data_IF_390819259264
#
_entry.id   IF_390819259264
#
_cell.length_a   1.000
_cell.length_b   1.000
_cell.length_c   1.000
_cell.angle_alpha   90.00
_cell.angle_beta   90.00
_cell.angle_gamma   90.00
#
_symmetry.space_group_name_H-M   'P 1'
#
loop_
_entity.id
_entity.type
_entity.pdbx_description
1 polymer ?
#
# COMPACT_ATOMS: atom_id res chain seq x y z
N UNK A 1 51.34 -43.49 12.62
CA UNK A 1 51.88 -42.82 13.56
C UNK A 1 52.24 -41.45 12.52
N UNK A 2 51.69 -40.39 12.54
CA UNK A 2 51.82 -39.45 12.29
C UNK A 2 52.40 -38.40 11.27
N UNK A 3 52.02 -37.84 10.26
CA UNK A 3 51.93 -36.88 9.61
C UNK A 3 52.07 -35.90 9.87
N UNK A 4 53.26 -34.69 9.33
CA UNK A 4 52.80 -33.59 9.20
C UNK A 4 53.71 -32.49 8.39
N UNK A 5 53.20 -32.73 6.87
CA UNK A 5 53.84 -31.76 6.37
C UNK A 5 52.69 -30.63 5.87
N UNK A 6 53.04 -29.32 5.98
CA UNK A 6 52.41 -28.42 5.71
C UNK A 6 51.87 -27.88 3.89
N UNK A 7 51.17 -27.51 3.18
CA UNK A 7 51.37 -26.37 2.18
C UNK A 7 49.97 -25.58 1.85
N UNK A 8 50.18 -24.82 1.99
CA UNK A 8 48.96 -23.77 1.66
C UNK A 8 49.28 -23.35 -0.01
N UNK A 9 48.07 -22.90 -0.64
CA UNK A 9 47.53 -22.22 -2.00
C UNK A 9 46.46 -23.13 -2.51
N UNK A 10 45.49 -22.63 -2.71
CA UNK A 10 44.68 -21.09 -3.28
C UNK A 10 43.18 -20.82 -3.25
N UNK A 11 42.94 -20.15 -3.57
CA UNK A 11 41.51 -19.53 -3.56
C UNK A 11 40.54 -19.93 -5.12
N UNK A 12 39.56 -19.93 -5.13
CA UNK A 12 38.58 -19.59 -5.72
C UNK A 12 37.42 -20.74 -6.19
N UNK A 13 36.73 -21.30 -6.98
CA UNK A 13 35.74 -21.60 -7.60
C UNK A 13 34.64 -22.76 -6.49
N UNK A 14 33.83 -21.95 -6.20
CA UNK A 14 32.16 -22.79 -6.54
C UNK A 14 30.91 -21.79 -5.66
N UNK A 15 30.78 -20.61 -5.92
CA UNK A 15 29.32 -19.95 -5.57
C UNK A 15 28.48 -20.28 -6.78
N UNK A 16 28.37 -21.05 -7.41
CA UNK A 16 27.29 -21.20 -8.50
C UNK A 16 26.51 -22.70 -8.62
N UNK A 17 25.23 -22.28 -7.75
CA UNK A 17 24.46 -23.64 -7.81
C UNK A 17 23.57 -24.08 -6.71
N UNK A 18 23.06 -23.10 -5.98
CA UNK A 18 22.14 -23.24 -5.27
C UNK A 18 20.47 -22.98 -5.71
N UNK A 19 20.03 -23.27 -7.28
CA UNK A 19 19.18 -22.86 -7.82
C UNK A 19 18.82 -24.81 -7.95
N UNK A 20 17.21 -25.28 -7.63
CA UNK A 20 17.44 -26.62 -8.00
C UNK A 20 17.29 -27.68 -6.70
N UNK A 21 16.72 -27.18 -5.63
CA UNK A 21 16.73 -28.37 -4.70
C UNK A 21 14.89 -29.01 -4.81
N UNK A 22 15.11 -30.18 -5.55
CA UNK A 22 13.91 -31.05 -5.65
C UNK A 22 12.71 -30.83 -4.84
N UNK A 23 13.23 -31.22 -3.36
CA UNK A 23 12.47 -31.30 -2.47
C UNK A 23 11.85 -30.38 -2.00
N UNK A 24 11.80 -29.20 -2.43
CA UNK A 24 11.54 -27.74 -1.67
C UNK A 24 10.30 -27.55 -2.85
N UNK A 25 10.11 -27.90 -4.13
CA UNK A 25 9.32 -28.26 -5.28
C UNK A 25 8.03 -29.06 -4.85
N UNK A 26 8.46 -30.20 -4.85
CA UNK A 26 7.50 -31.54 -4.42
C UNK A 26 7.02 -31.11 -2.76
N UNK A 27 7.10 -30.34 -2.12
CA UNK A 27 6.75 -30.58 -1.04
C UNK A 27 5.56 -29.03 -0.97
N UNK A 28 6.12 -28.38 -2.23
CA UNK A 28 4.80 -27.36 -2.58
C UNK A 28 4.14 -27.54 -3.22
N UNK A 29 4.15 -28.42 -3.72
CA UNK A 29 2.82 -29.06 -5.05
C UNK A 29 2.42 -29.86 -4.11
N UNK A 30 2.54 -30.39 -2.53
CA UNK A 30 1.92 -31.47 -2.09
C UNK A 30 1.10 -30.45 -1.42
N UNK A 31 1.61 -28.97 -0.95
CA UNK A 31 0.77 -28.23 0.16
C UNK A 31 -0.25 -27.95 -0.80
N UNK A 32 0.18 -27.71 -2.21
CA UNK A 32 -1.15 -26.71 -3.25
C UNK A 32 -2.27 -28.25 -3.47
N UNK A 33 -1.61 -29.35 -3.47
CA UNK A 33 -2.34 -30.94 -3.79
C UNK A 33 -3.31 -30.68 -2.40
N UNK A 34 -3.02 -30.51 -1.76
CA UNK A 34 -4.07 -30.66 -0.05
C UNK A 34 -4.97 -29.62 -0.12
N UNK A 35 -4.43 -28.15 -0.38
CA UNK A 35 -5.24 -26.67 -0.14
C UNK A 35 -6.45 -26.68 -1.60
N UNK A 36 -6.19 -27.08 -2.90
CA UNK A 36 -6.78 -26.99 -3.96
C UNK A 36 -8.30 -27.23 -3.89
N UNK A 37 -9.02 -28.42 -3.55
CA UNK A 37 -10.11 -28.45 -3.09
C UNK A 37 -11.00 -27.40 -2.30
N UNK A 38 -10.17 -26.88 -1.29
CA UNK A 38 -10.88 -26.17 -0.39
C UNK A 38 -11.12 -24.57 -1.00
N UNK A 39 -9.59 -24.34 -2.06
CA UNK A 39 -10.14 -23.24 -2.45
C UNK A 39 -10.61 -23.25 -3.83
N UNK A 40 -10.90 -24.44 -4.42
CA UNK A 40 -11.97 -24.36 -5.77
C UNK A 40 -13.76 -24.58 -4.89
N UNK A 41 -14.22 -25.02 -3.70
CA UNK A 41 -15.04 -25.14 -2.93
C UNK A 41 -15.50 -23.43 -2.22
N UNK A 42 -14.15 -23.23 -2.05
CA UNK A 42 -14.61 -21.30 -2.03
C UNK A 42 -15.08 -20.63 -2.98
N UNK A 43 -14.31 -20.79 -3.99
CA UNK A 43 -14.41 -20.17 -5.74
C UNK A 43 -16.02 -20.56 -6.04
N UNK A 44 -16.63 -21.69 -5.89
CA UNK A 44 -17.66 -22.10 -6.07
C UNK A 44 -18.57 -21.07 -5.49
N UNK A 45 -18.42 -21.36 -3.97
CA UNK A 45 -19.77 -20.16 -3.05
C UNK A 45 -19.87 -18.64 -3.11
N UNK A 46 -18.09 -18.04 -3.64
CA UNK A 46 -17.96 -16.76 -3.79
C UNK A 46 -19.27 -16.65 -5.49
N UNK A 47 -19.18 -17.68 -6.35
CA UNK A 47 -20.02 -17.31 -7.76
C UNK A 47 -21.21 -17.40 -7.45
N UNK A 48 -21.45 -18.29 -6.97
CA UNK A 48 -22.80 -18.55 -6.88
C UNK A 48 -23.83 -17.83 -5.32
N UNK A 49 -23.12 -16.52 -4.55
CA UNK A 49 -23.15 -15.28 -3.77
C UNK A 49 -23.81 -14.60 -4.63
N UNK A 50 -22.78 -14.19 -6.24
CA UNK A 50 -22.57 -13.50 -6.58
C UNK A 50 -24.04 -13.49 -7.67
N UNK A 51 -24.46 -14.43 -7.65
CA UNK A 51 -25.67 -15.05 -9.16
C UNK A 51 -27.14 -14.03 -8.31
N UNK A 52 -26.91 -14.91 -6.73
CA UNK A 52 -27.97 -14.67 -5.88
C UNK A 52 -28.03 -13.13 -5.45
N UNK A 53 -26.76 -12.37 -5.70
CA UNK A 53 -26.89 -10.80 -5.03
C UNK A 53 -27.24 -10.61 -6.67
N UNK A 54 -26.94 -10.54 -7.74
CA UNK A 54 -27.25 -10.27 -8.63
C UNK A 54 -29.12 -10.44 -9.05
N UNK A 55 -29.92 -11.30 -8.52
CA UNK A 55 -30.68 -11.64 -8.67
C UNK A 55 -31.83 -10.65 -7.53
N UNK A 56 -31.08 -11.09 -6.13
CA UNK A 56 -31.79 -10.02 -5.48
C UNK A 56 -31.88 -8.42 -5.84
N UNK A 57 -30.87 -7.73 -6.39
CA UNK A 57 -30.82 -6.55 -7.07
C UNK A 57 -32.08 -6.36 -8.03
N UNK A 58 -31.85 -7.26 -9.08
CA UNK A 58 -33.13 -7.18 -10.21
C UNK A 58 -34.31 -7.14 -9.49
N UNK A 59 -34.82 -7.90 -8.38
CA UNK A 59 -36.25 -8.02 -7.66
C UNK A 59 -36.08 -6.47 -6.98
N UNK A 60 -35.63 -5.99 -6.50
CA UNK A 60 -35.14 -4.63 -5.90
C UNK A 60 -35.57 -3.73 -6.96
N UNK A 61 -34.84 -3.64 -8.04
CA UNK A 61 -35.23 -2.84 -8.51
C UNK A 61 -36.92 -2.85 -9.83
N UNK A 62 -37.23 -4.01 -9.71
CA UNK A 62 -38.54 -4.18 -10.09
C UNK A 62 -39.63 -4.05 -9.14
N UNK A 63 -38.98 -4.14 -7.38
CA UNK A 63 -40.00 -4.41 -6.40
C UNK A 63 -40.33 -2.24 -6.39
N UNK A 64 -39.28 -1.41 -6.88
CA UNK A 64 -39.05 -0.05 -7.01
C UNK A 64 -39.90 0.28 -7.87
N UNK A 65 -40.19 -0.31 -8.75
CA UNK A 65 -40.91 0.32 -10.09
C UNK A 65 -42.26 0.04 -10.01
N UNK A 66 -42.81 -1.07 -8.98
CA UNK A 66 -44.30 -1.28 -8.56
C UNK A 66 -44.74 -0.16 -8.18
N UNK A 67 -43.76 -0.18 -6.82
CA UNK A 67 -43.82 0.61 -5.86
C UNK A 67 -44.47 2.59 -6.67
N UNK A 68 -43.35 2.70 -7.37
CA UNK A 68 -43.69 3.79 -8.21
C UNK A 68 -44.88 4.16 -9.22
N UNK A 69 -45.11 2.81 -9.30
CA UNK A 69 -46.65 2.94 -10.35
C UNK A 69 -47.84 3.01 -9.19
N UNK A 70 -47.48 2.27 -8.47
CA UNK A 70 -48.76 2.26 -6.92
C UNK A 70 -48.77 3.66 -6.44
N UNK A 71 -47.84 4.22 -6.34
CA UNK A 71 -47.52 5.59 -5.94
C UNK A 71 -48.03 6.67 -6.58
N UNK A 72 -48.18 6.46 -8.35
CA UNK A 72 -48.50 7.44 -8.87
C UNK A 72 -50.35 7.06 -9.44
N UNK A 73 -50.76 5.64 -9.20
CA UNK A 73 -52.09 5.31 -8.84
C UNK A 73 -52.62 5.61 -7.57
N UNK A 74 -52.48 6.39 -6.58
CA UNK A 74 -52.69 5.89 -5.32
C UNK A 74 -53.08 8.04 -5.27
N UNK A 75 -52.47 8.66 -6.09
CA UNK A 75 -52.86 10.32 -6.08
C UNK A 75 -52.85 10.83 -4.58
N UNK A 76 -51.84 10.83 -4.09
CA UNK A 76 -51.28 11.44 -2.94
C UNK A 76 -51.97 11.21 -1.40
N UNK A 77 -52.37 9.89 -0.74
CA UNK A 77 -51.83 9.65 0.22
C UNK A 77 -52.48 7.80 0.95
N UNK A 78 -51.91 7.31 1.92
CA UNK A 78 -50.88 7.67 2.96
C UNK A 78 -49.48 8.01 3.20
N UNK A 79 -49.16 8.72 4.07
CA UNK A 79 -47.64 8.90 4.24
C UNK A 79 -46.64 7.95 4.20
N UNK A 80 -46.18 7.60 2.72
CA UNK A 80 -45.34 6.76 2.20
C UNK A 80 -43.72 7.05 2.43
N UNK A 81 -43.74 8.87 3.04
CA UNK A 81 -42.29 9.30 2.97
C UNK A 81 -41.30 8.05 4.08
N UNK A 82 -42.30 7.34 4.94
CA UNK A 82 -41.40 6.18 5.62
C UNK A 82 -40.83 5.11 4.96
N UNK A 83 -41.55 4.70 4.22
CA UNK A 83 -41.04 3.72 3.25
C UNK A 83 -39.96 3.87 2.11
N UNK A 84 -40.18 5.42 1.60
CA UNK A 84 -39.41 5.82 0.76
C UNK A 84 -38.16 6.41 1.32
N UNK A 85 -37.50 6.75 2.75
CA UNK A 85 -36.75 6.67 3.51
C UNK A 85 -36.39 5.46 3.98
N UNK A 86 -36.84 4.63 4.46
CA UNK A 86 -36.72 3.02 4.37
C UNK A 86 -35.88 2.52 2.95
N UNK A 87 -36.54 2.71 2.11
CA UNK A 87 -36.08 2.09 0.44
C UNK A 87 -34.90 2.82 0.22
N UNK A 88 -34.12 4.19 0.04
CA UNK A 88 -33.48 5.24 0.33
C UNK A 88 -32.36 4.85 1.26
N UNK A 89 -32.97 4.57 2.22
CA UNK A 89 -31.53 3.53 3.93
C UNK A 89 -31.26 2.15 3.33
N UNK A 90 -32.17 1.47 2.37
CA UNK A 90 -32.19 0.04 2.27
C UNK A 90 -31.02 0.01 1.01
N UNK A 91 -31.37 1.10 -0.17
CA UNK A 91 -30.07 1.83 -1.17
C UNK A 91 -29.32 2.26 -1.02
N UNK A 92 -29.20 2.97 -0.17
CA UNK A 92 -27.88 3.29 0.18
C UNK A 92 -27.10 1.95 1.36
N UNK A 93 -27.34 0.74 1.99
CA UNK A 93 -26.88 0.02 2.54
C UNK A 93 -26.60 -1.02 1.56
N UNK A 94 -27.08 -1.21 0.50
CA UNK A 94 -26.60 -2.23 -0.34
C UNK A 94 -25.55 -1.67 -1.60
N UNK A 95 -25.43 -0.20 -1.66
CA UNK A 95 -24.52 0.43 -2.31
C UNK A 95 -23.60 0.46 -2.21
N UNK A 96 -23.09 0.71 -0.28
CA UNK A 96 -22.18 0.78 0.59
C UNK A 96 -21.85 -0.90 0.31
N UNK A 97 -22.43 -1.95 0.32
CA UNK A 97 -22.15 -3.54 0.66
C UNK A 97 -21.71 -3.50 -1.05
N UNK A 98 -22.89 -3.38 -2.19
CA UNK A 98 -21.60 -3.52 -3.20
C UNK A 98 -20.27 -2.73 -3.68
N UNK A 99 -20.00 -1.40 -2.73
CA UNK A 99 -18.77 -0.80 -2.92
C UNK A 99 -17.65 -1.94 -2.29
N UNK A 100 -18.41 -2.45 -0.99
CA UNK A 100 -17.31 -3.54 -0.48
C UNK A 100 -17.58 -4.61 -1.01
N UNK A 101 -18.03 -4.97 -1.55
CA UNK A 101 -18.26 -5.95 -2.55
C UNK A 101 -17.12 -6.04 -3.63
N UNK A 102 -17.27 -4.87 -4.33
CA UNK A 102 -16.55 -3.64 -5.88
C UNK A 102 -15.19 -4.03 -5.03
N UNK A 103 -14.98 -3.35 -3.88
CA UNK A 103 -13.61 -3.06 -3.03
C UNK A 103 -12.75 -4.84 -2.97
N UNK A 104 -13.81 -5.63 -2.47
CA UNK A 104 -13.50 -7.14 -2.15
C UNK A 104 -13.20 -7.94 -3.36
N UNK A 105 -14.01 -7.46 -4.90
CA UNK A 105 -14.06 -7.98 -5.77
C UNK A 105 -12.43 -7.56 -6.62
N UNK A 106 -12.36 -6.55 -6.13
CA UNK A 106 -11.14 -5.60 -6.73
C UNK A 106 -9.65 -6.19 -6.01
N UNK A 107 -9.78 -6.52 -4.85
CA UNK A 107 -9.14 -7.31 -3.70
C UNK A 107 -9.03 -8.53 -4.80
N UNK A 108 -9.47 -9.59 -4.82
CA UNK A 108 -9.75 -11.03 -5.45
C UNK A 108 -9.27 -10.48 -6.83
N UNK A 109 -9.52 -9.51 -7.86
CA UNK A 109 -8.80 -9.32 -8.52
C UNK A 109 -7.41 -8.54 -8.87
N UNK A 110 -6.93 -8.04 -7.70
CA UNK A 110 -5.65 -8.18 -7.38
C UNK A 110 -5.17 -9.05 -6.49
N UNK A 111 -5.88 -9.96 -6.15
CA UNK A 111 -5.31 -11.58 -6.09
C UNK A 111 -4.82 -12.13 -7.47
N UNK A 112 -5.75 -11.90 -8.65
CA UNK A 112 -5.79 -12.79 -9.80
C UNK A 112 -4.75 -11.97 -10.39
N UNK A 113 -4.90 -10.75 -10.03
CA UNK A 113 -3.35 -10.25 -10.99
C UNK A 113 -2.25 -10.08 -10.27
N UNK A 114 -2.10 -10.35 -9.51
CA UNK A 114 -0.57 -11.09 -8.82
C UNK A 114 -0.09 -12.28 -9.50
N UNK A 115 -0.82 -12.71 -10.82
CA UNK A 115 -0.12 -13.45 -11.72
C UNK A 115 1.17 -12.86 -12.62
N UNK A 116 1.54 -11.78 -11.82
CA UNK A 116 2.70 -10.93 -12.93
C UNK A 116 3.95 -10.50 -11.44
N UNK A 117 3.77 -11.22 -10.57
CA UNK A 117 4.66 -11.08 -9.50
C UNK A 117 4.65 -12.56 -8.64
N UNK A 118 5.55 -13.21 -8.61
CA UNK A 118 5.73 -14.59 -8.25
C UNK A 118 5.53 -13.95 -6.67
N UNK A 119 5.09 -15.07 -6.13
CA UNK A 119 4.67 -15.68 -4.88
C UNK A 119 6.43 -15.28 -4.13
N UNK A 120 7.41 -16.09 -4.53
CA UNK A 120 8.67 -15.72 -3.72
C UNK A 120 9.29 -14.26 -4.58
N UNK A 121 8.46 -13.28 -4.75
CA UNK A 121 9.30 -11.66 -5.00
C UNK A 121 9.10 -11.32 -3.71
N UNK A 122 7.88 -11.50 -2.90
CA UNK A 122 7.03 -11.35 -1.60
C UNK A 122 8.39 -11.81 -0.71
N UNK A 123 9.44 -12.97 -0.94
CA UNK A 123 10.34 -13.45 -0.04
C UNK A 123 11.19 -12.44 0.26
N UNK A 124 11.34 -11.29 -0.42
CA UNK A 124 12.07 -10.48 -0.31
C UNK A 124 11.67 -9.11 -0.85
N UNK A 125 10.67 -8.85 -0.98
CA UNK A 125 9.90 -7.45 -1.09
C UNK A 125 8.59 -7.06 -0.23
N UNK A 126 8.66 -6.02 0.18
CA UNK A 126 7.46 -5.97 1.85
C UNK A 126 6.05 -6.04 0.76
N UNK A 127 5.07 -7.09 1.28
CA UNK A 127 3.83 -6.83 0.72
C UNK A 127 3.12 -6.07 0.57
N UNK A 128 1.94 -5.15 0.00
CA UNK A 128 0.95 -4.31 0.42
C UNK A 128 0.07 -4.47 1.49
N UNK A 129 0.05 -3.96 2.33
CA UNK A 129 -0.18 -4.24 3.88
C UNK A 129 -1.33 -3.25 4.04
N UNK A 130 -2.58 -3.17 5.36
CA UNK A 130 -3.41 -1.98 5.94
C UNK A 130 -2.65 -0.54 5.68
N UNK A 131 -1.39 -0.64 6.14
CA UNK A 131 -0.43 0.71 6.26
C UNK A 131 -0.35 1.20 5.17
N UNK A 132 0.00 0.62 4.13
CA UNK A 132 -0.04 0.91 2.68
C UNK A 132 -1.53 1.29 1.99
N UNK A 133 -2.02 0.85 2.00
CA UNK A 133 -3.51 0.73 2.02
C UNK A 133 -4.09 2.17 2.79
N UNK A 134 -3.79 2.97 3.82
CA UNK A 134 -4.13 4.01 4.68
C UNK A 134 -3.35 4.83 4.23
N UNK A 135 -2.46 4.77 3.46
CA UNK A 135 -1.48 6.14 2.81
C UNK A 135 -1.82 6.36 1.60
N UNK A 136 -2.21 5.35 1.20
CA UNK A 136 -3.63 5.76 0.00
C UNK A 136 -4.86 6.20 -0.18
N UNK A 137 -5.24 6.01 0.78
CA UNK A 137 -6.55 6.66 1.66
C UNK A 137 -6.33 7.73 2.24
N UNK A 138 -4.93 8.27 3.06
CA UNK A 138 -4.91 9.59 3.04
C UNK A 138 -4.63 10.26 1.88
N UNK A 139 -4.05 10.20 1.15
CA UNK A 139 -3.88 10.78 -0.49
C UNK A 139 -5.02 10.95 -1.03
N UNK A 140 -5.59 10.40 -0.95
CA UNK A 140 -7.62 10.20 -1.61
C UNK A 140 -8.20 11.02 -0.95
N UNK A 141 -8.00 11.23 0.58
CA UNK A 141 -9.08 12.07 1.17
C UNK A 141 -8.15 13.66 1.06
N UNK A 142 -7.13 13.27 0.64
CA UNK A 142 -6.38 15.35 0.57
C UNK A 142 -6.13 15.68 -1.29
N UNK A 143 -6.69 14.65 -1.75
CA UNK A 143 -6.81 14.60 -3.13
C UNK A 143 -6.98 15.97 -3.95
N UNK A 144 -7.98 16.38 -3.43
CA UNK A 144 -8.46 17.82 -3.47
C UNK A 144 -7.31 18.95 -3.20
N UNK A 145 -7.01 19.01 -2.31
CA UNK A 145 -5.27 19.51 -1.84
C UNK A 145 -4.35 19.34 -3.36
N UNK A 146 -4.12 18.45 -3.10
CA UNK A 146 -3.05 17.92 -3.58
C UNK A 146 -3.24 18.64 -5.90
N UNK A 147 -4.75 18.60 -6.15
CA UNK A 147 -5.15 18.92 -7.58
C UNK A 147 -4.73 20.30 -7.11
N UNK A 148 -4.81 21.06 -6.12
CA UNK A 148 -4.97 22.69 -6.02
C UNK A 148 -2.96 22.83 -6.22
N UNK A 149 -2.50 22.09 -6.33
CA UNK A 149 -1.16 22.36 -5.78
C UNK A 149 -0.53 21.81 -7.46
N UNK A 150 -1.37 21.12 -8.10
CA UNK A 150 -0.60 20.69 -9.54
C UNK A 150 0.72 20.24 -9.46
N UNK A 151 0.88 19.07 -8.73
CA UNK A 151 2.10 18.69 -8.54
C UNK A 151 3.16 18.12 -9.58
N UNK A 152 4.25 18.78 -10.21
CA UNK A 152 4.61 18.43 -11.25
C UNK A 152 6.04 16.98 -10.73
N UNK A 153 7.09 16.98 -10.11
CA UNK A 153 7.82 16.13 -9.20
C UNK A 153 7.06 15.76 -7.90
N UNK A 154 7.04 14.10 -7.72
CA UNK A 154 6.84 13.58 -6.52
C UNK A 154 7.79 12.01 -6.34
N UNK A 155 7.92 12.17 -5.24
CA UNK A 155 8.67 11.07 -4.53
C UNK A 155 8.45 10.54 -3.40
N UNK A 156 8.26 8.86 -3.40
CA UNK A 156 8.02 8.18 -2.52
C UNK A 156 9.59 7.59 -2.07
N UNK A 157 10.21 7.38 -0.98
CA UNK A 157 10.89 7.14 -0.22
C UNK A 157 10.55 5.46 0.44
N UNK A 158 11.32 5.03 0.18
CA UNK A 158 11.31 3.42 0.57
C UNK A 158 10.01 2.50 -0.25
N UNK A 159 9.71 2.43 -1.27
CA UNK A 159 8.58 2.35 -2.27
C UNK A 159 8.22 0.69 -2.22
N UNK A 160 9.28 -0.31 -1.60
CA UNK A 160 8.77 -1.78 -1.80
C UNK A 160 7.95 -2.45 -2.91
N UNK A 161 6.64 -2.92 -2.87
CA UNK A 161 5.89 -3.34 -4.08
C UNK A 161 5.62 -1.65 -5.25
N UNK A 162 5.58 -0.54 -4.60
CA UNK A 162 5.25 0.61 -5.74
C UNK A 162 4.00 1.27 -5.71
N UNK A 163 3.19 0.63 -4.95
CA UNK A 163 1.50 0.79 -5.35
C UNK A 163 0.98 1.79 -4.75
N UNK A 164 1.91 2.98 -3.74
CA UNK A 164 1.28 3.93 -3.07
C UNK A 164 1.75 5.21 -3.99
N UNK A 165 3.22 5.11 -4.95
CA UNK A 165 3.30 5.79 -5.71
C UNK A 165 3.01 5.91 -7.25
N UNK A 166 2.40 4.34 -7.34
CA UNK A 166 1.85 4.14 -8.47
C UNK A 166 0.06 4.70 -8.51
N UNK A 167 -0.34 4.52 -7.59
CA UNK A 167 -1.86 4.92 -7.12
C UNK A 167 -1.92 7.00 -7.13
N UNK A 168 -0.87 7.38 -6.74
CA UNK A 168 -0.37 8.67 -6.75
C UNK A 168 0.21 9.16 -8.51
N UNK A 169 0.36 8.43 -8.83
CA UNK A 169 1.16 8.81 -10.68
C UNK A 169 -0.39 8.43 -11.55
N UNK A 170 -1.66 7.67 -10.72
CA UNK A 170 -2.79 7.28 -11.64
C UNK A 170 -3.90 8.48 -11.56
N UNK A 171 -3.45 9.04 -10.69
CA UNK A 171 -4.31 10.10 -10.22
C UNK A 171 -3.95 11.81 -10.84
N UNK A 172 -2.33 11.29 -10.96
CA UNK A 172 -1.92 12.90 -11.61
C UNK A 172 -1.17 12.56 -13.26
N UNK A 173 -1.40 11.99 -13.80
CA UNK A 173 -1.06 11.65 -15.75
C UNK A 173 -0.19 12.29 -15.90
N UNK A 174 0.15 14.12 -15.46
CA UNK A 174 1.14 14.47 -15.88
C UNK A 174 2.45 14.76 -15.03
N UNK A 175 2.03 14.27 -13.95
CA UNK A 175 3.70 14.12 -13.00
C UNK A 175 3.87 13.42 -13.10
N UNK A 176 5.65 13.69 -12.64
CA UNK A 176 7.03 12.70 -13.04
C UNK A 176 6.58 12.23 -11.41
N UNK A 177 6.66 11.01 -11.38
CA UNK A 177 7.08 10.50 -10.66
C UNK A 177 8.07 9.40 -10.29
N UNK A 178 8.80 9.23 -8.80
CA UNK A 178 9.98 9.22 -9.10
C UNK A 178 9.90 8.01 -8.04
N UNK A 179 10.51 7.00 -7.30
CA UNK A 179 10.59 6.45 -6.00
C UNK A 179 12.35 6.44 -5.84
N UNK A 180 12.54 5.48 -4.37
CA UNK A 180 13.72 5.24 -4.04
C UNK A 180 13.91 3.82 -3.33
N UNK A 181 14.13 3.03 -3.25
CA UNK A 181 14.65 2.09 -2.33
C UNK A 181 15.73 1.04 -2.22
N UNK A 182 16.40 0.90 -0.46
CA UNK A 182 17.58 0.49 -0.72
C UNK A 182 17.41 -1.13 -1.12
N UNK A 183 16.47 -1.67 -1.45
CA UNK A 183 16.34 -2.84 -1.92
C UNK A 183 16.04 -3.09 -3.74
N UNK A 184 17.32 -3.42 -4.31
CA UNK A 184 17.04 -3.20 -5.67
C UNK A 184 16.32 -3.98 -6.59
N UNK A 185 15.27 -5.49 -5.42
CA UNK A 185 14.28 -5.80 -5.85
C UNK A 185 13.09 -5.07 -5.74
N UNK A 186 13.24 -4.57 -4.54
CA UNK A 186 11.79 -3.16 -4.66
C UNK A 186 11.45 -2.33 -5.64
N UNK A 187 13.32 -1.39 -6.21
CA UNK A 187 13.37 -1.12 -7.36
C UNK A 187 12.66 -1.62 -8.15
N UNK A 188 12.98 -2.69 -8.62
CA UNK A 188 12.67 -3.68 -9.87
C UNK A 188 10.92 -3.51 -10.11
N UNK A 189 10.65 -4.39 -8.61
CA UNK A 189 8.91 -4.75 -8.42
C UNK A 189 8.52 -3.25 -8.52
N UNK A 190 8.83 -2.21 -8.46
CA UNK A 190 8.19 -0.91 -8.27
C UNK A 190 8.08 -0.32 -9.84
N UNK A 191 9.12 -0.22 -10.49
CA UNK A 191 8.88 -0.14 -12.04
C UNK A 191 7.87 -1.06 -12.62
N UNK A 192 7.80 -2.52 -12.42
CA UNK A 192 6.60 -3.34 -12.64
C UNK A 192 5.71 -3.12 -12.95
N UNK A 193 5.21 -2.64 -11.33
CA UNK A 193 3.40 -2.11 -10.79
C UNK A 193 3.90 -0.86 -11.92
N UNK A 194 4.43 0.46 -12.11
CA UNK A 194 4.15 1.27 -12.60
C UNK A 194 3.60 0.71 -13.73
N UNK A 195 4.78 0.14 -14.74
CA UNK A 195 4.52 -0.47 -15.96
C UNK A 195 3.16 -0.91 -16.37
N UNK A 196 2.66 -1.98 -15.58
CA UNK A 196 1.21 -2.30 -15.42
C UNK A 196 0.36 -1.22 -15.72
N UNK A 197 0.63 -0.30 -14.88
CA UNK A 197 -0.68 0.53 -14.88
C UNK A 197 -0.40 1.79 -15.68
N UNK A 198 0.47 1.35 -16.72
CA UNK A 198 0.50 2.76 -17.51
C UNK A 198 0.79 3.82 -16.59
N UNK A 199 1.77 4.29 -15.91
CA UNK A 199 2.23 5.12 -15.00
C UNK A 199 3.57 5.63 -15.67
N UNK A 200 4.05 6.79 -15.43
CA UNK A 200 5.09 7.24 -15.93
C UNK A 200 6.06 7.16 -14.47
N UNK A 201 6.92 6.17 -14.44
CA UNK A 201 7.45 6.14 -13.51
C UNK A 201 8.87 5.52 -13.51
N UNK A 202 9.98 6.27 -12.52
CA UNK A 202 11.19 5.80 -12.76
C UNK A 202 11.69 5.61 -11.50
N UNK A 203 12.53 4.08 -10.54
CA UNK A 203 13.13 4.15 -9.34
C UNK A 203 14.21 3.63 -9.06
N UNK A 204 14.75 4.70 -7.98
CA UNK A 204 16.19 4.60 -8.25
C UNK A 204 16.90 3.27 -6.51
N UNK A 205 17.65 2.49 -7.03
CA UNK A 205 18.76 1.89 -5.47
C UNK A 205 18.90 2.93 -4.76
N UNK A 206 18.85 3.19 -3.70
CA UNK A 206 19.30 4.51 -3.24
C UNK A 206 18.79 4.67 -1.51
N UNK A 207 20.11 4.96 -0.85
CA UNK A 207 19.42 5.61 0.77
C UNK A 207 18.80 6.89 0.63
N UNK A 208 17.56 6.58 1.51
CA UNK A 208 16.62 7.62 1.21
C UNK A 208 16.41 8.09 -0.54
N UNK A 209 16.47 9.50 -0.18
CA UNK A 209 16.98 10.59 -0.54
C UNK A 209 18.38 11.34 -1.46
N UNK A 210 19.30 10.47 -0.44
CA UNK A 210 20.54 10.86 -0.64
C UNK A 210 21.13 12.01 -1.60
N UNK A 211 20.97 11.17 -2.95
CA UNK A 211 21.81 11.91 -4.47
C UNK A 211 20.54 12.26 -4.97
N UNK A 212 19.59 13.38 -4.75
CA UNK A 212 18.86 13.92 -6.12
C UNK A 212 19.26 15.44 -5.62
N UNK A 213 18.90 16.24 -6.12
CA UNK A 213 19.17 17.48 -5.99
C UNK A 213 18.05 18.15 -5.27
N UNK A 214 18.13 19.02 -4.63
CA UNK A 214 17.51 19.49 -3.31
C UNK A 214 16.23 20.50 -4.42
N UNK A 215 15.75 21.12 -3.52
CA UNK A 215 13.72 22.04 -3.83
C UNK A 215 13.52 21.43 -5.17
N UNK A 216 13.39 19.92 -5.64
CA UNK A 216 12.85 19.66 -6.78
C UNK A 216 11.20 19.14 -6.32
N UNK A 217 11.08 17.86 -5.32
CA UNK A 217 10.05 17.69 -4.90
C UNK A 217 8.56 18.62 -4.50
N UNK A 218 7.58 18.08 -5.25
CA UNK A 218 6.12 18.95 -4.90
C UNK A 218 5.27 18.21 -3.78
N UNK A 219 5.69 16.76 -4.19
CA UNK A 219 5.24 16.04 -2.89
C UNK A 219 6.11 14.49 -2.27
N UNK A 220 6.52 14.64 -1.19
CA UNK A 220 7.39 13.47 -0.52
C UNK A 220 5.93 12.35 -0.10
N UNK A 221 6.20 11.04 -0.17
CA UNK A 221 5.81 10.13 0.68
C UNK A 221 6.71 9.51 0.91
N UNK A 222 6.23 9.09 2.22
CA UNK A 222 7.14 8.03 2.97
C UNK A 222 6.20 7.04 3.90
N UNK A 223 6.37 5.28 3.80
CA UNK A 223 5.86 4.67 4.49
C UNK A 223 7.30 3.95 5.35
N UNK A 224 7.42 4.07 6.49
CA UNK A 224 8.94 3.91 6.94
C UNK A 224 9.10 2.61 7.77
N UNK A 225 10.07 2.04 8.04
CA UNK A 225 9.84 0.79 8.57
C UNK A 225 9.70 1.63 9.98
N UNK A 226 8.86 1.52 11.11
CA UNK A 226 8.50 2.15 11.49
C UNK A 226 8.38 0.84 12.72
N UNK A 227 8.96 -0.09 13.02
CA UNK A 227 8.32 -1.32 13.97
C UNK A 227 9.60 -0.42 14.93
N UNK A 228 9.48 -1.01 16.46
CA UNK A 228 10.18 -0.54 17.35
C UNK A 228 11.21 -1.81 17.76
N UNK A 229 12.60 -2.10 17.18
CA UNK A 229 13.18 -3.15 17.37
C UNK A 229 14.73 -2.51 18.01
N UNK A 230 15.28 -3.55 18.23
CA UNK A 230 16.96 -2.62 18.80
C UNK A 230 17.81 -2.33 17.60
N UNK A 231 18.20 -1.09 17.68
CA UNK A 231 19.20 -0.48 16.37
C UNK A 231 19.96 -1.32 15.65
N UNK A 232 20.77 -2.67 16.45
CA UNK A 232 21.03 -3.38 15.43
C UNK A 232 20.32 -3.85 14.83
N UNK A 233 19.26 -4.17 14.80
CA UNK A 233 18.03 -4.69 13.82
C UNK A 233 18.06 -3.69 12.44
N UNK A 234 18.14 -2.37 12.67
CA UNK A 234 18.16 -1.49 11.94
C UNK A 234 19.01 -1.20 10.58
N UNK A 235 18.89 -1.04 9.18
CA UNK A 235 19.48 -0.71 8.05
C UNK A 235 19.98 -2.14 7.57
N UNK A 236 19.10 -3.33 7.89
CA UNK A 236 19.96 -4.37 7.21
C UNK A 236 19.62 -4.29 5.83
N UNK A 237 20.23 -5.40 4.98
CA UNK A 237 19.62 -5.42 3.37
C UNK A 237 18.49 -7.12 2.93
N UNK A 238 18.00 -7.07 4.39
CA UNK A 238 17.09 -8.43 4.18
C UNK A 238 15.71 -8.06 4.19
N UNK A 239 14.79 -8.59 4.41
CA UNK A 239 13.48 -8.25 4.38
C UNK A 239 12.87 -7.92 5.21
N UNK A 240 13.55 -7.64 6.50
CA UNK A 240 13.77 -7.03 8.35
C UNK A 240 13.34 -5.86 7.84
N UNK A 241 14.64 -5.56 6.88
CA UNK A 241 14.66 -4.06 7.09
C UNK A 241 13.07 -2.92 6.44
N UNK A 242 12.61 -3.84 6.29
CA UNK A 242 11.10 -3.25 5.81
C UNK A 242 10.57 -2.90 6.45
N UNK A 243 10.49 -2.97 8.09
CA UNK A 243 9.83 -2.75 8.69
C UNK A 243 10.48 -2.16 10.60
N UNK A 244 12.02 -2.78 10.68
CA UNK A 244 12.61 -2.81 12.23
C UNK A 244 13.06 -1.29 11.61
N UNK A 245 12.99 -0.69 12.54
CA UNK A 245 12.49 1.32 12.60
C UNK A 245 13.80 1.52 13.91
N UNK A 246 13.98 0.10 14.45
CA UNK A 246 15.32 1.12 15.68
C UNK A 246 14.79 1.19 17.12
N UNK A 247 15.58 1.92 17.55
CA UNK A 247 14.38 3.29 18.92
C UNK A 247 13.63 3.71 18.25
N UNK A 248 12.53 3.56 19.09
CA UNK A 248 11.27 4.37 19.25
C UNK A 248 10.98 3.82 17.35
N UNK A 249 10.99 3.06 16.77
CA UNK A 249 10.80 2.84 15.53
C UNK A 249 11.02 4.25 14.37
N UNK A 250 11.89 4.72 14.73
CA UNK A 250 12.17 5.99 13.70
C UNK A 250 13.27 6.56 13.74
N UNK A 251 14.46 5.72 13.28
CA UNK A 251 16.08 5.49 13.07
C UNK A 251 16.08 6.23 11.83
N UNK A 252 15.32 5.52 11.04
CA UNK A 252 15.37 5.60 9.68
C UNK A 252 14.35 7.22 9.49
N UNK A 253 13.66 7.29 10.08
CA UNK A 253 12.56 8.49 9.92
C UNK A 253 13.04 9.55 10.38
N UNK A 254 14.10 9.70 11.38
CA UNK A 254 14.21 10.98 12.10
C UNK A 254 15.48 11.69 10.86
N UNK A 255 16.66 10.47 10.07
CA UNK A 255 17.13 10.81 8.94
C UNK A 255 16.35 11.20 8.16
N UNK A 256 15.30 10.97 7.24
CA UNK A 256 15.02 11.59 6.44
C UNK A 256 14.48 12.82 6.71
N UNK A 257 13.54 13.01 8.01
CA UNK A 257 13.07 14.65 8.30
C UNK A 257 14.01 15.26 8.53
N UNK A 258 15.53 15.09 8.86
CA UNK A 258 16.42 16.06 8.35
C UNK A 258 16.91 16.29 6.69
N UNK A 259 16.51 15.53 5.96
CA UNK A 259 16.47 15.96 4.71
C UNK A 259 15.69 16.53 4.21
N UNK A 260 14.36 16.23 4.58
CA UNK A 260 12.76 17.18 3.97
C UNK A 260 12.98 18.53 3.66
N UNK A 261 13.26 19.32 4.81
CA UNK A 261 13.79 20.85 4.09
C UNK A 261 14.53 21.11 3.03
N UNK A 262 15.46 20.34 2.53
CA UNK A 262 16.58 20.48 1.54
C UNK A 262 15.69 19.90 0.15
N UNK A 263 14.57 18.55 0.62
CA UNK A 263 14.33 18.26 -0.66
C UNK A 263 13.17 18.58 -1.03
N UNK A 264 12.08 18.96 -0.36
CA UNK A 264 10.92 19.84 -0.50
C UNK A 264 11.14 20.69 -1.48
N UNK A 265 10.26 21.13 -2.60
CA UNK A 265 10.21 22.35 -3.52
C UNK A 265 9.51 23.28 -2.58
N UNK A 266 9.62 24.88 -3.07
CA UNK A 266 8.63 25.53 -2.08
C UNK A 266 6.99 25.23 -2.63
N UNK A 267 6.29 25.24 -1.70
CA UNK A 267 4.64 24.63 -1.36
C UNK A 267 5.00 23.59 -0.99
N UNK A 268 6.26 22.63 -1.84
CA UNK A 268 5.42 21.28 -1.01
C UNK A 268 5.56 20.55 0.39
N UNK A 269 4.47 19.28 0.22
CA UNK A 269 3.83 18.51 1.15
C UNK A 269 4.69 17.33 1.29
N UNK A 270 4.43 16.88 2.49
CA UNK A 270 5.43 15.44 2.98
C UNK A 270 4.32 14.74 3.75
N UNK A 271 4.09 13.49 3.28
CA UNK A 271 3.41 12.79 3.78
C UNK A 271 4.08 11.57 4.89
N UNK A 272 3.96 11.30 6.07
CA UNK A 272 4.53 10.28 6.77
C UNK A 272 3.34 9.85 7.28
N UNK A 273 3.48 8.04 7.31
CA UNK A 273 3.11 7.52 7.92
C UNK A 273 3.57 7.06 9.12
N UNK A 274 3.31 6.94 10.70
CA UNK A 274 3.60 6.92 11.73
C UNK A 274 2.44 5.62 12.38
N UNK A 275 3.24 5.25 13.70
CA UNK A 275 2.59 4.39 14.36
C UNK A 275 2.51 5.70 15.75
N UNK A 276 1.34 5.34 16.96
CA UNK A 276 2.15 5.40 18.09
C UNK A 276 2.95 5.50 18.92
N UNK A 277 3.58 4.47 18.77
CA UNK A 277 4.47 4.06 19.48
C UNK A 277 5.59 4.47 18.92
N UNK A 278 5.87 5.27 17.43
CA UNK A 278 6.60 6.48 16.94
C UNK A 278 6.57 8.04 17.81
N UNK A 279 5.36 8.14 18.87
CA UNK A 279 5.74 9.15 19.46
C UNK A 279 5.40 9.86 18.27
N UNK A 280 4.51 10.52 17.45
CA UNK A 280 4.15 11.43 16.20
C UNK A 280 4.37 12.81 16.79
N UNK A 281 4.16 13.06 18.58
CA UNK A 281 4.28 14.74 18.97
C UNK A 281 5.83 14.83 18.33
N UNK A 282 6.50 14.08 19.04
CA UNK A 282 8.21 14.60 18.91
C UNK A 282 8.74 15.05 17.00
N UNK A 283 7.92 13.59 15.75
CA UNK A 283 8.40 13.76 15.08
C UNK A 283 7.62 15.33 14.32
N UNK A 284 6.21 15.96 15.14
CA UNK A 284 5.87 17.04 14.31
C UNK A 284 6.97 18.65 15.19
N UNK A 285 7.32 18.01 16.32
CA UNK A 285 7.96 19.34 17.09
C UNK A 285 9.49 19.34 16.26
N UNK A 286 9.87 18.25 15.80
CA UNK A 286 11.20 18.43 14.81
C UNK A 286 11.07 19.37 13.62
N UNK A 287 10.04 18.67 12.77
CA UNK A 287 9.35 19.38 11.58
C UNK A 287 9.18 20.92 12.02
N UNK A 288 8.60 20.98 12.88
CA UNK A 288 7.98 22.46 13.28
C UNK A 288 9.40 23.38 13.59
N UNK A 289 10.31 22.68 14.12
CA UNK A 289 11.79 23.45 14.38
C UNK A 289 12.37 23.94 13.04
N UNK A 290 12.06 23.13 11.51
CA UNK A 290 12.38 23.35 10.68
C UNK A 290 11.45 24.30 9.74
N UNK A 291 10.07 24.69 10.12
CA UNK A 291 8.96 25.69 10.00
C UNK A 291 8.11 25.06 9.21
N UNK A 292 7.92 24.15 9.46
CA UNK A 292 6.94 23.42 8.84
C UNK A 292 5.36 23.20 9.68
N UNK A 293 4.29 23.42 9.25
CA UNK A 293 3.11 23.13 9.77
C UNK A 293 2.73 21.49 9.49
N UNK A 294 1.92 20.91 10.89
CA UNK A 294 1.47 19.83 10.49
C UNK A 294 0.29 19.29 10.33
N UNK A 295 -0.42 18.20 10.12
CA UNK A 295 -1.83 18.26 10.01
C UNK A 295 -2.24 16.44 10.06
N UNK A 296 -2.73 16.20 11.10
CA UNK A 296 -3.49 14.38 10.55
C UNK A 296 -4.87 14.28 10.09
N UNK A 297 -4.08 13.53 8.73
CA UNK A 297 -4.92 13.62 7.32
C UNK A 297 -6.24 12.34 7.95
N UNK A 298 -5.53 11.00 8.42
CA UNK A 298 -6.17 9.84 8.66
C UNK A 298 -5.96 9.58 9.59
N UNK A 299 -6.72 8.45 10.52
CA UNK A 299 -5.90 7.75 11.71
C UNK A 299 -6.86 6.63 12.07
N UNK A 300 -6.35 5.75 12.18
CA UNK A 300 -7.38 4.45 11.89
C UNK A 300 -6.47 3.20 13.37
N UNK A 301 -7.44 2.59 14.00
CA UNK A 301 -7.11 1.73 14.42
C UNK A 301 -7.15 0.56 13.94
N UNK A 302 -5.96 -0.59 13.61
CA UNK A 302 -5.96 -1.84 12.94
C UNK A 302 -5.30 -3.04 14.03
N UNK A 303 -6.03 -3.85 14.26
CA UNK A 303 -5.77 -4.61 15.23
C UNK A 303 -5.65 -3.90 16.85
N UNK A 304 -4.13 -4.06 17.01
CA UNK A 304 -3.83 -3.37 18.37
C UNK A 304 -2.90 -2.11 18.15
N UNK A 305 -2.74 -1.85 17.21
CA UNK A 305 -1.92 -0.70 16.64
C UNK A 305 -2.46 0.41 15.44
N UNK A 306 -2.63 1.95 16.03
CA UNK A 306 -2.88 2.55 16.04
C UNK A 306 -1.75 3.57 15.15
N UNK A 307 -2.30 3.23 13.87
CA UNK A 307 -1.78 4.06 12.40
C UNK A 307 -2.07 5.20 12.21
N UNK A 308 -1.24 6.15 12.07
CA UNK A 308 -1.57 7.59 11.68
C UNK A 308 -1.04 7.85 9.68
N UNK A 309 -1.36 9.42 9.47
CA UNK A 309 -0.72 9.79 8.38
C UNK A 309 -0.78 11.09 8.61
N UNK A 310 0.38 11.57 9.49
CA UNK A 310 1.27 12.99 9.27
C UNK A 310 0.70 13.71 7.47
N UNK A 311 0.77 14.96 7.51
CA UNK A 311 0.64 15.67 6.12
C UNK A 311 1.80 17.15 6.73
N UNK A 312 2.98 17.30 6.44
CA UNK A 312 3.56 18.48 6.51
C UNK A 312 4.05 19.81 5.34
N UNK A 313 3.63 21.08 6.05
CA UNK A 313 3.23 21.71 4.73
C UNK A 313 4.06 23.18 5.16
N UNK A 314 4.37 24.43 4.46
CA UNK A 314 4.49 25.52 4.56
C UNK A 314 2.85 26.31 4.66
#
# INVERSE_FOLDING_TARGET
MDDTESTTTSADENTGNLCDNPTRDTLAEGLLGLLKPTVDQLDDRVRATRISQLELKQQIESLNEELQNVREALNNHPDLDPYVKKLISCKHKVTVVLNVLQASQDRLNEIRRMNHIDKADFDHVYEPAEDSFLLIDALEKDLQYLKSKNPIFCLEVGSGSGVVITALGMAFPQTFCLSTDVNLKACAMTKQTAAYNKVILDSCNMDLASSFIDNVFDVIIFNPPYVVTDSEECGGSDITASWAGGAKGREITDRLLNMIPKKLANNGVFYLLLIEENIPDEVVEIMTSYGYKSETVIKRKVRNEQQLVLKFFK
#
